data_IF_453592258276
#
_entry.id   IF_453592258276
#
_cell.length_a   1.000
_cell.length_b   1.000
_cell.length_c   1.000
_cell.angle_alpha   90.00
_cell.angle_beta   90.00
_cell.angle_gamma   90.00
#
_symmetry.space_group_name_H-M   'P 1'
#
loop_
_entity.id
_entity.type
_entity.pdbx_description
1 polymer ?
#
# COMPACT_ATOMS: atom_id res chain seq x y z
N UNK A 1 -14.28 3.91 -13.74
CA UNK A 1 -13.34 4.27 -13.96
C UNK A 1 -12.89 3.85 -15.30
N UNK A 2 -12.03 2.02 -15.53
CA UNK A 2 -12.18 2.14 -16.73
C UNK A 2 -12.78 1.83 -17.83
N UNK A 3 -14.22 1.48 -17.49
CA UNK A 3 -15.28 1.38 -18.47
C UNK A 3 -15.21 2.96 -19.37
N UNK A 4 -15.50 3.97 -17.95
CA UNK A 4 -14.90 5.54 -18.57
C UNK A 4 -14.02 5.77 -19.65
N UNK A 5 -13.01 5.29 -19.37
CA UNK A 5 -11.63 5.38 -20.24
C UNK A 5 -11.94 4.49 -21.99
N UNK A 6 -12.65 3.35 -21.56
CA UNK A 6 -12.81 2.57 -22.98
C UNK A 6 -13.59 3.28 -23.70
N UNK A 7 -14.78 4.33 -23.20
CA UNK A 7 -15.95 4.83 -23.64
C UNK A 7 -15.66 6.09 -24.38
N UNK A 8 -14.08 5.80 -24.22
CA UNK A 8 -13.42 7.49 -24.78
C UNK A 8 -13.63 8.85 -24.11
N UNK A 9 -14.50 8.67 -22.58
CA UNK A 9 -14.76 9.72 -21.44
C UNK A 9 -13.52 10.40 -21.92
N UNK A 10 -13.62 11.79 -21.26
CA UNK A 10 -12.58 12.67 -20.58
C UNK A 10 -13.00 12.72 -19.01
N UNK A 11 -11.75 13.27 -18.48
CA UNK A 11 -12.09 13.22 -16.95
C UNK A 11 -13.17 13.92 -16.44
N UNK A 12 -13.48 14.88 -17.15
CA UNK A 12 -14.95 15.60 -16.47
C UNK A 12 -15.83 15.01 -16.99
N UNK A 13 -16.14 14.30 -18.01
CA UNK A 13 -17.48 13.24 -18.27
C UNK A 13 -17.40 12.30 -17.97
N UNK A 14 -16.48 11.13 -17.39
CA UNK A 14 -16.03 10.38 -16.10
C UNK A 14 -16.65 10.76 -14.54
N UNK A 15 -16.15 11.79 -14.36
CA UNK A 15 -16.33 12.39 -13.12
C UNK A 15 -18.39 12.59 -12.88
N UNK A 16 -18.67 13.21 -14.07
CA UNK A 16 -19.78 13.43 -14.02
C UNK A 16 -20.37 12.05 -13.76
N UNK A 17 -20.80 11.12 -15.29
CA UNK A 17 -21.11 9.67 -15.14
C UNK A 17 -21.11 8.73 -13.58
N UNK A 18 -19.76 8.64 -13.08
CA UNK A 18 -19.68 8.59 -11.85
C UNK A 18 -20.32 8.80 -10.81
N UNK A 19 -20.23 10.21 -10.36
CA UNK A 19 -21.28 11.14 -9.79
C UNK A 19 -22.68 11.10 -9.94
N UNK A 20 -23.37 10.61 -10.78
CA UNK A 20 -24.52 10.72 -11.40
C UNK A 20 -24.99 9.52 -10.71
N UNK A 21 -23.86 8.35 -10.62
CA UNK A 21 -24.53 6.48 -10.34
C UNK A 21 -24.06 6.11 -8.83
N UNK A 22 -22.99 7.10 -8.85
CA UNK A 22 -22.16 6.56 -7.29
C UNK A 22 -22.39 8.08 -6.06
N UNK A 23 -22.64 9.14 -6.44
CA UNK A 23 -23.06 10.17 -5.64
C UNK A 23 -21.86 11.27 -5.73
N UNK A 24 -22.12 12.38 -5.35
CA UNK A 24 -21.36 13.54 -6.26
C UNK A 24 -20.07 13.57 -5.35
N UNK A 25 -19.84 12.70 -3.79
CA UNK A 25 -18.49 12.61 -3.49
C UNK A 25 -17.71 11.62 -3.68
N UNK A 26 -17.99 10.48 -4.49
CA UNK A 26 -18.02 9.79 -4.68
C UNK A 26 -16.28 9.40 -5.60
N UNK A 27 -16.19 10.13 -6.27
CA UNK A 27 -14.67 10.52 -7.48
C UNK A 27 -14.33 12.00 -7.21
N UNK A 28 -13.31 12.45 -6.97
CA UNK A 28 -12.97 13.80 -7.51
C UNK A 28 -12.15 13.55 -9.14
N UNK A 29 -12.24 15.01 -9.61
CA UNK A 29 -11.48 14.95 -10.37
C UNK A 29 -9.97 14.71 -11.09
N UNK A 30 -9.39 15.09 -9.89
CA UNK A 30 -7.73 14.05 -9.25
C UNK A 30 -7.65 13.29 -9.88
N UNK A 31 -8.56 12.21 -9.05
CA UNK A 31 -8.98 11.05 -8.64
C UNK A 31 -9.03 10.38 -10.34
N UNK A 32 -9.93 11.02 -10.81
CA UNK A 32 -9.93 10.60 -12.36
C UNK A 32 -9.04 10.56 -13.57
N UNK A 33 -8.70 12.14 -13.30
CA UNK A 33 -7.21 12.35 -13.66
C UNK A 33 -5.95 10.82 -13.56
N UNK A 34 -5.75 10.78 -12.25
CA UNK A 34 -4.79 9.90 -12.27
C UNK A 34 -5.26 8.79 -13.17
N UNK A 35 -6.43 8.28 -13.01
CA UNK A 35 -6.65 6.85 -13.13
C UNK A 35 -6.68 6.89 -14.83
N UNK A 36 -7.55 7.58 -15.53
CA UNK A 36 -7.11 8.26 -16.99
C UNK A 36 -5.85 7.90 -17.31
N UNK A 37 -4.46 9.04 -17.04
CA UNK A 37 -3.25 8.98 -17.33
C UNK A 37 -2.27 7.10 -16.98
N UNK A 38 -2.55 6.78 -16.06
CA UNK A 38 -2.59 5.43 -15.55
C UNK A 38 -3.27 4.22 -16.85
N UNK A 39 -4.36 4.56 -17.40
CA UNK A 39 -4.54 3.50 -18.40
C UNK A 39 -4.18 3.70 -19.78
N UNK A 40 -3.80 5.38 -19.71
CA UNK A 40 -2.77 5.88 -21.38
C UNK A 40 -1.47 4.91 -21.44
N UNK A 41 -1.10 4.94 -20.26
CA UNK A 41 0.53 4.08 -20.01
C UNK A 41 -0.02 2.82 -19.89
N UNK A 42 -1.38 1.75 -19.75
CA UNK A 42 -1.67 0.51 -19.82
C UNK A 42 -1.47 -0.01 -18.50
N UNK A 43 -1.41 0.90 -17.41
CA UNK A 43 -2.06 0.18 -16.04
C UNK A 43 -3.27 -0.09 -15.96
N UNK A 44 -3.29 -1.21 -15.99
CA UNK A 44 -4.84 -1.39 -15.83
C UNK A 44 -5.30 -2.58 -14.49
N UNK A 45 -3.86 -2.65 -13.67
CA UNK A 45 -4.33 -3.25 -12.04
C UNK A 45 -5.12 -2.40 -11.39
N UNK A 46 -6.55 -2.92 -10.61
CA UNK A 46 -6.76 -2.01 -9.50
C UNK A 46 -6.13 -2.60 -8.23
N UNK A 47 -5.11 -3.21 -7.93
CA UNK A 47 -4.41 -3.47 -6.65
C UNK A 47 -3.42 -2.36 -6.43
N UNK A 48 -4.14 -1.47 -5.03
CA UNK A 48 -2.82 -0.80 -4.51
C UNK A 48 -1.83 -1.60 -4.81
N UNK A 49 -0.07 -1.18 -5.04
CA UNK A 49 0.95 -1.19 -4.96
C UNK A 49 1.44 -1.57 -3.57
N UNK A 50 2.18 -2.46 -3.56
CA UNK A 50 2.53 -2.47 -2.29
C UNK A 50 3.34 -1.51 -0.93
N UNK A 51 2.52 -0.25 -0.39
CA UNK A 51 3.05 0.58 0.59
C UNK A 51 4.18 0.37 0.98
N UNK A 52 4.97 1.63 0.85
CA UNK A 52 6.29 1.67 1.21
C UNK A 52 5.94 1.44 3.29
N UNK A 53 6.48 0.96 3.98
CA UNK A 53 6.48 0.76 5.05
C UNK A 53 6.95 2.18 5.90
N UNK A 54 6.47 2.53 7.30
CA UNK A 54 7.40 3.59 7.52
C UNK A 54 9.18 2.58 7.69
N UNK A 55 10.11 3.58 7.85
CA UNK A 55 11.31 3.14 7.48
C UNK A 55 11.84 2.03 9.07
N UNK A 56 11.66 1.45 9.00
CA UNK A 56 12.77 0.81 10.33
C UNK A 56 13.90 0.74 10.53
N UNK A 57 14.52 0.89 11.82
CA UNK A 57 15.46 1.83 12.29
C UNK A 57 16.15 -0.08 12.24
N UNK A 58 15.62 -0.86 11.90
CA UNK A 58 16.38 -2.59 11.92
C UNK A 58 16.79 -2.59 10.27
N UNK A 59 17.59 -3.05 9.92
CA UNK A 59 18.23 -3.47 8.44
C UNK A 59 17.61 -5.17 8.61
N UNK A 60 17.09 -5.86 7.17
CA UNK A 60 16.15 -6.37 6.65
C UNK A 60 17.09 -7.76 7.14
N UNK A 61 18.59 -7.67 7.33
CA UNK A 61 19.45 -8.59 7.17
C UNK A 61 19.04 -8.95 9.43
N UNK A 62 18.79 -7.79 10.00
CA UNK A 62 18.95 -7.81 11.35
C UNK A 62 17.45 -8.48 11.40
N UNK A 63 16.43 -8.49 10.56
CA UNK A 63 15.18 -9.03 10.86
C UNK A 63 15.28 -10.56 10.36
N UNK A 64 15.99 -10.88 9.59
CA UNK A 64 15.91 -12.21 9.59
C UNK A 64 16.61 -13.18 10.08
N UNK A 65 17.87 -12.51 10.49
CA UNK A 65 18.46 -12.67 11.80
C UNK A 65 17.55 -13.09 12.53
N UNK A 66 16.75 -12.46 13.40
CA UNK A 66 15.77 -12.09 14.19
C UNK A 66 14.38 -13.15 13.97
N UNK A 67 14.45 -13.39 12.94
CA UNK A 67 13.41 -14.21 13.30
C UNK A 67 14.00 -15.95 13.11
N UNK A 68 14.72 -16.19 12.64
CA UNK A 68 16.14 -17.41 12.72
C UNK A 68 16.15 -17.81 14.52
N UNK A 69 16.65 -16.36 14.94
CA UNK A 69 17.25 -16.58 16.24
C UNK A 69 15.65 -17.07 17.22
N UNK A 70 14.59 -16.15 16.87
CA UNK A 70 12.97 -16.54 18.04
C UNK A 70 12.91 -17.91 17.72
N UNK A 71 12.67 -18.53 16.45
CA UNK A 71 12.01 -19.95 16.07
C UNK A 71 12.92 -20.58 17.34
N UNK A 72 14.39 -20.01 17.63
CA UNK A 72 15.29 -21.03 18.23
C UNK A 72 15.33 -20.87 19.86
N UNK A 73 14.87 -19.34 20.09
CA UNK A 73 14.85 -18.63 21.84
C UNK A 73 13.75 -17.93 22.41
N UNK A 74 12.91 -18.37 23.11
CA UNK A 74 11.86 -17.68 23.60
C UNK A 74 12.24 -15.99 23.94
N UNK A 75 10.80 -15.33 23.16
CA UNK A 75 11.50 -13.77 23.38
C UNK A 75 11.27 -12.73 24.31
N UNK A 76 11.82 -13.41 25.43
CA UNK A 76 12.70 -12.95 26.61
C UNK A 76 14.28 -12.75 26.56
N UNK A 77 14.94 -13.20 25.71
CA UNK A 77 16.25 -13.11 25.46
C UNK A 77 16.75 -12.54 24.06
N UNK A 78 15.68 -12.18 23.17
CA UNK A 78 15.82 -11.34 22.05
C UNK A 78 15.89 -9.88 22.03
N UNK A 79 15.47 -9.05 23.21
CA UNK A 79 15.46 -8.06 23.45
C UNK A 79 16.34 -7.17 24.29
N UNK A 80 17.00 -8.58 25.11
CA UNK A 80 18.66 -8.14 25.58
C UNK A 80 19.91 -8.35 24.49
N UNK A 81 20.01 -9.14 23.46
CA UNK A 81 20.55 -9.28 22.55
C UNK A 81 20.89 -8.40 21.39
N UNK A 82 19.84 -7.13 21.01
CA UNK A 82 20.07 -6.68 19.96
C UNK A 82 19.54 -5.27 20.28
N UNK A 83 19.20 -4.90 21.82
CA UNK A 83 19.26 -3.51 21.80
C UNK A 83 17.76 -2.90 22.05
N UNK A 84 16.83 -4.01 21.29
CA UNK A 84 15.59 -3.73 21.12
C UNK A 84 14.43 -3.37 22.45
N UNK A 85 13.64 -2.65 22.18
CA UNK A 85 12.41 -3.10 23.44
C UNK A 85 11.52 -3.87 23.10
N UNK A 86 11.33 -4.98 24.03
CA UNK A 86 10.35 -6.18 24.08
C UNK A 86 9.30 -5.89 23.11
N UNK A 87 8.62 -4.80 23.21
CA UNK A 87 7.46 -4.79 22.47
C UNK A 87 7.99 -4.77 20.65
N UNK A 88 8.56 -3.97 20.30
CA UNK A 88 8.96 -3.85 19.18
C UNK A 88 9.79 -5.60 18.70
N UNK A 89 10.10 -5.82 19.33
CA UNK A 89 10.40 -7.38 18.73
C UNK A 89 9.28 -7.95 18.58
N UNK A 90 8.15 -8.41 19.10
CA UNK A 90 6.80 -8.97 19.36
C UNK A 90 6.31 -8.72 17.28
N UNK A 91 6.63 -7.00 17.30
CA UNK A 91 5.98 -6.78 15.37
C UNK A 91 6.66 -7.48 14.31
N UNK A 92 7.65 -8.11 14.66
CA UNK A 92 8.67 -8.69 13.59
C UNK A 92 8.14 -9.99 13.48
N UNK A 93 7.72 -10.60 14.82
CA UNK A 93 7.19 -12.38 14.54
C UNK A 93 5.75 -12.42 13.90
#
# INVERSE_FOLDING_TARGET
MLLEFLRGNNTMEAKRNLSDVFGEEAVTARTCQRWLAKFRLGYFSFIDESRSRRPSNISDEVQRGMIKINLTLTSIKTGFMFGIHQTTALDYI
#
